data_IF_785103251206
#
_entry.id   IF_785103251206
#
_cell.length_a   1.000
_cell.length_b   1.000
_cell.length_c   1.000
_cell.angle_alpha   90.00
_cell.angle_beta   90.00
_cell.angle_gamma   90.00
#
_symmetry.space_group_name_H-M   'P 1'
#
loop_
_entity.id
_entity.type
_entity.pdbx_description
1 polymer ?
#
# COMPACT_ATOMS: atom_id res chain seq x y z
N UNK A 1 -16.95 -40.72 -6.10
CA UNK A 1 -16.46 -42.02 -6.24
C UNK A 1 -15.46 -42.28 -5.34
N UNK A 2 -15.90 -42.77 -4.06
CA UNK A 2 -15.32 -42.93 -2.48
C UNK A 2 -14.20 -44.02 -2.75
N UNK A 3 -13.14 -43.12 -2.05
CA UNK A 3 -11.68 -44.12 -1.75
C UNK A 3 -11.93 -45.08 -0.57
N UNK A 4 -12.25 -46.69 -0.53
CA UNK A 4 -12.97 -47.14 0.45
C UNK A 4 -10.97 -47.63 1.05
N UNK A 5 -10.85 -47.57 2.26
CA UNK A 5 -9.27 -47.97 2.91
C UNK A 5 -9.84 -49.51 2.98
N UNK A 6 -9.31 -50.35 2.83
CA UNK A 6 -9.44 -51.74 3.65
C UNK A 6 -7.88 -52.01 4.77
N UNK A 7 -8.57 -52.66 5.86
CA UNK A 7 -7.50 -52.95 6.89
C UNK A 7 -6.76 -54.15 6.90
N UNK A 8 -5.26 -53.83 6.62
CA UNK A 8 -4.31 -55.29 6.45
C UNK A 8 -3.74 -54.83 7.68
N UNK A 9 -3.27 -56.25 8.45
CA UNK A 9 -2.77 -56.37 9.78
C UNK A 9 -1.39 -56.25 9.61
N UNK A 10 -0.71 -56.21 10.71
CA UNK A 10 0.47 -55.62 11.44
C UNK A 10 1.83 -56.81 10.76
N UNK A 11 2.53 -56.22 9.98
CA UNK A 11 3.57 -56.80 9.48
C UNK A 11 4.41 -56.00 9.97
N UNK A 12 5.50 -57.13 10.93
CA UNK A 12 6.81 -56.42 11.66
C UNK A 12 7.92 -56.02 10.64
N UNK A 13 8.35 -54.77 10.58
CA UNK A 13 9.29 -54.47 9.90
C UNK A 13 10.53 -54.00 11.20
N UNK A 14 11.47 -54.85 10.45
CA UNK A 14 12.79 -54.87 11.15
C UNK A 14 13.37 -53.37 11.27
N UNK A 15 13.85 -53.20 12.44
CA UNK A 15 14.92 -52.31 12.90
C UNK A 15 15.50 -51.87 11.78
N UNK A 16 15.64 -50.89 11.21
CA UNK A 16 17.02 -50.62 9.94
C UNK A 16 16.84 -48.90 9.39
N UNK A 17 17.83 -48.44 10.02
CA UNK A 17 17.57 -46.95 9.89
C UNK A 17 17.18 -45.90 9.07
N UNK A 18 17.27 -45.28 11.08
CA UNK A 18 16.88 -44.04 11.19
C UNK A 18 17.75 -42.44 10.50
N UNK A 19 17.56 -42.81 9.64
CA UNK A 19 18.53 -41.43 9.39
C UNK A 19 18.11 -40.73 8.29
N UNK A 20 17.54 -41.18 7.37
CA UNK A 20 16.64 -40.61 5.62
C UNK A 20 15.29 -39.82 6.16
N UNK A 21 14.26 -39.69 7.39
CA UNK A 21 13.15 -38.83 7.27
C UNK A 21 13.32 -37.65 7.81
N UNK A 22 14.45 -37.00 8.51
CA UNK A 22 14.58 -35.77 8.97
C UNK A 22 15.20 -34.57 8.44
N UNK A 23 15.54 -35.10 7.21
CA UNK A 23 15.81 -33.65 6.12
C UNK A 23 14.61 -33.25 4.97
N UNK A 24 13.35 -34.10 5.37
CA UNK A 24 12.05 -33.43 4.25
C UNK A 24 11.04 -32.28 5.29
N UNK A 25 11.43 -32.07 6.45
CA UNK A 25 10.76 -31.57 6.95
C UNK A 25 11.35 -29.53 7.23
N UNK A 26 11.88 -29.63 6.74
CA UNK A 26 13.52 -28.23 6.90
C UNK A 26 12.94 -27.22 6.15
N UNK A 27 12.10 -27.53 5.16
CA UNK A 27 12.39 -26.45 3.84
C UNK A 27 10.56 -25.10 3.81
N UNK A 28 10.87 -24.49 4.97
CA UNK A 28 9.15 -23.78 4.85
C UNK A 28 9.50 -22.40 5.44
N UNK A 29 9.75 -21.42 4.85
CA UNK A 29 9.54 -19.93 5.31
C UNK A 29 10.37 -19.31 5.50
N UNK A 30 12.02 -19.36 4.31
CA UNK A 30 12.71 -18.68 3.93
C UNK A 30 13.78 -18.40 3.41
N UNK A 31 14.03 -19.25 2.97
CA UNK A 31 15.64 -19.67 1.86
C UNK A 31 15.13 -18.55 0.51
N UNK A 32 13.63 -18.32 0.18
CA UNK A 32 13.46 -16.92 -0.98
C UNK A 32 13.96 -15.81 -1.19
N UNK A 33 14.86 -15.27 -0.13
CA UNK A 33 14.94 -13.84 -0.20
C UNK A 33 16.53 -13.25 -0.93
N UNK A 34 17.25 -14.23 -0.20
CA UNK A 34 19.20 -13.89 -0.11
C UNK A 34 19.23 -14.63 -1.56
N UNK A 35 19.16 -15.71 -1.75
CA UNK A 35 19.51 -16.47 -3.14
C UNK A 35 18.87 -16.52 -4.82
N UNK A 36 17.78 -16.29 -4.70
CA UNK A 36 16.85 -16.18 -6.30
C UNK A 36 17.35 -15.26 -6.65
N UNK A 37 17.89 -14.12 -6.58
CA UNK A 37 18.88 -13.03 -7.49
C UNK A 37 19.94 -13.74 -7.96
N UNK A 38 20.31 -14.74 -7.94
CA UNK A 38 21.62 -15.34 -8.01
C UNK A 38 21.21 -16.40 -9.34
N UNK A 39 20.20 -17.42 -8.99
CA UNK A 39 19.78 -18.81 -9.77
C UNK A 39 18.33 -18.91 -10.89
N UNK A 40 17.51 -16.83 -10.78
CA UNK A 40 16.96 -17.20 -12.08
C UNK A 40 17.18 -15.43 -12.80
N UNK A 41 18.14 -15.21 -13.10
CA UNK A 41 18.79 -14.50 -14.00
C UNK A 41 17.86 -13.23 -14.50
N UNK A 42 17.63 -12.02 -13.90
CA UNK A 42 17.25 -10.70 -14.37
C UNK A 42 15.51 -11.29 -14.91
N UNK A 43 14.81 -11.68 -14.65
CA UNK A 43 13.13 -11.83 -14.58
C UNK A 43 12.43 -10.64 -13.82
N UNK A 44 11.74 -9.95 -15.05
CA UNK A 44 11.53 -8.70 -14.80
C UNK A 44 10.14 -8.59 -13.69
N UNK A 45 9.27 -7.68 -12.91
CA UNK A 45 8.45 -7.54 -11.67
C UNK A 45 7.56 -8.61 -12.15
N UNK A 46 7.12 -7.90 -13.39
CA UNK A 46 5.86 -8.40 -13.95
C UNK A 46 5.75 -10.04 -13.89
N UNK A 47 6.55 -10.78 -14.03
CA UNK A 47 6.97 -12.43 -13.94
C UNK A 47 7.11 -12.81 -12.71
N UNK A 48 8.17 -12.05 -11.77
CA UNK A 48 8.38 -12.43 -10.68
C UNK A 48 7.49 -12.63 -9.81
N UNK A 49 6.30 -11.34 -10.02
CA UNK A 49 4.97 -11.78 -8.83
C UNK A 49 4.12 -12.92 -9.18
N UNK A 50 4.25 -13.68 -10.37
CA UNK A 50 4.00 -15.13 -10.50
C UNK A 50 4.75 -16.42 -10.32
N UNK A 51 5.76 -15.89 -9.62
CA UNK A 51 6.63 -16.89 -9.65
C UNK A 51 7.63 -16.86 -7.90
N UNK A 52 7.49 -16.46 -7.16
CA UNK A 52 8.11 -15.77 -6.17
C UNK A 52 6.87 -15.96 -5.13
N UNK A 53 7.13 -16.59 -3.37
CA UNK A 53 6.36 -16.84 -2.60
C UNK A 53 5.82 -17.97 -2.40
N UNK A 54 6.30 -18.67 -3.48
CA UNK A 54 5.14 -20.13 -3.14
C UNK A 54 5.63 -21.09 -3.65
N UNK A 55 5.91 -22.47 -3.00
CA UNK A 55 6.00 -23.78 -3.52
C UNK A 55 4.98 -24.79 -3.24
N UNK A 56 4.29 -25.03 -4.49
CA UNK A 56 3.48 -25.85 -5.05
C UNK A 56 3.30 -26.93 -4.23
N UNK A 57 4.55 -27.80 -3.64
CA UNK A 57 5.15 -29.12 -2.98
C UNK A 57 4.45 -29.16 -1.56
N UNK A 58 4.19 -27.78 -1.19
CA UNK A 58 3.99 -27.64 0.52
C UNK A 58 2.27 -27.26 0.33
N UNK A 59 1.58 -27.78 -0.82
CA UNK A 59 -0.06 -27.40 -1.14
C UNK A 59 -0.43 -28.47 -1.42
N UNK A 60 0.50 -29.47 -1.95
CA UNK A 60 0.24 -31.11 -2.26
C UNK A 60 0.20 -31.10 -4.45
N UNK A 61 0.67 -29.83 -4.44
CA UNK A 61 1.10 -29.60 -6.04
C UNK A 61 0.22 -29.21 -6.39
N UNK A 62 -0.90 -27.95 -5.63
CA UNK A 62 -1.76 -27.14 -6.30
C UNK A 62 -0.97 -26.21 -6.94
N UNK A 63 -1.15 -25.56 -8.04
CA UNK A 63 -1.03 -23.97 -8.64
C UNK A 63 -1.15 -22.97 -8.20
N UNK A 64 -1.93 -22.85 -6.74
CA UNK A 64 -2.08 -21.79 -5.95
C UNK A 64 -2.04 -22.47 -4.31
N UNK A 65 -1.75 -21.54 -3.62
CA UNK A 65 -1.29 -21.44 -2.37
C UNK A 65 -2.56 -22.33 -1.56
N UNK A 66 -2.41 -23.49 -0.65
CA UNK A 66 -3.89 -23.23 0.18
C UNK A 66 -4.24 -22.68 1.46
N UNK A 67 -5.14 -22.45 2.08
CA UNK A 67 -5.08 -21.49 3.23
C UNK A 67 -5.28 -21.80 4.37
N UNK A 68 -4.11 -21.59 4.92
CA UNK A 68 -3.96 -22.14 6.32
C UNK A 68 -4.70 -21.35 7.26
N UNK A 69 -5.75 -21.99 7.73
CA UNK A 69 -6.44 -21.29 9.17
C UNK A 69 -5.74 -21.73 10.26
N UNK A 70 -4.31 -21.58 10.53
CA UNK A 70 -4.12 -21.97 11.84
C UNK A 70 -4.17 -20.89 12.75
N UNK A 71 -4.41 -20.93 14.48
CA UNK A 71 -3.91 -19.82 15.43
C UNK A 71 -2.70 -20.23 15.60
N UNK A 72 -2.23 -21.68 15.85
CA UNK A 72 -0.93 -22.01 16.48
C UNK A 72 -0.97 -22.87 15.62
N UNK A 73 0.95 -23.47 15.93
CA UNK A 73 1.71 -24.55 14.82
C UNK A 73 2.28 -24.97 16.31
N UNK A 74 2.82 -26.34 15.71
CA UNK A 74 3.48 -27.65 16.49
C UNK A 74 4.83 -27.56 16.09
N UNK A 75 5.64 -27.44 17.35
CA UNK A 75 7.30 -27.72 17.32
C UNK A 75 7.85 -28.94 17.35
N UNK A 76 8.68 -29.01 16.77
CA UNK A 76 9.23 -30.45 17.02
C UNK A 76 9.88 -31.12 17.63
N UNK A 77 10.31 -30.03 18.83
CA UNK A 77 10.77 -30.01 20.11
C UNK A 77 10.66 -28.93 21.24
N UNK A 78 10.96 -28.98 22.61
CA UNK A 78 10.95 -28.07 23.05
C UNK A 78 12.13 -26.68 22.80
N UNK A 79 13.48 -27.16 22.43
CA UNK A 79 14.58 -26.43 21.69
C UNK A 79 13.71 -25.92 20.71
N UNK A 80 13.60 -26.29 19.80
CA UNK A 80 13.02 -25.73 18.23
C UNK A 80 12.08 -24.52 18.72
N UNK A 81 10.86 -25.07 19.66
CA UNK A 81 10.04 -23.50 20.48
C UNK A 81 10.78 -22.54 21.24
N UNK A 82 11.59 -22.86 21.88
CA UNK A 82 12.56 -22.18 22.39
C UNK A 82 13.51 -21.19 21.33
N UNK A 83 14.27 -21.56 20.36
CA UNK A 83 14.79 -21.24 19.19
C UNK A 83 13.62 -20.53 18.53
N UNK A 84 12.79 -20.76 17.61
CA UNK A 84 11.68 -19.76 17.18
C UNK A 84 11.44 -18.43 18.42
N UNK A 85 11.60 -18.94 19.69
CA UNK A 85 10.69 -17.50 20.07
C UNK A 85 11.94 -16.59 20.29
N UNK A 86 13.18 -16.77 20.27
CA UNK A 86 14.54 -16.22 20.27
C UNK A 86 14.92 -15.67 19.70
N UNK A 87 14.54 -15.80 18.14
CA UNK A 87 15.12 -15.65 17.01
C UNK A 87 14.00 -14.53 16.76
N UNK A 88 12.23 -14.72 16.70
CA UNK A 88 10.93 -13.77 16.86
C UNK A 88 11.48 -12.58 17.72
N UNK A 89 12.44 -12.61 18.83
CA UNK A 89 12.57 -11.62 19.83
C UNK A 89 13.39 -10.97 19.60
N UNK A 90 14.59 -11.44 18.40
CA UNK A 90 15.41 -10.65 17.56
C UNK A 90 16.87 -11.21 19.01
N UNK A 91 16.49 -11.97 20.22
CA UNK A 91 17.78 -12.25 20.57
C UNK A 91 18.85 -13.62 20.19
N UNK A 92 18.54 -14.17 19.03
CA UNK A 92 18.97 -14.91 18.45
C UNK A 92 19.35 -14.53 17.17
N UNK A 93 20.39 -14.43 16.31
CA UNK A 93 20.37 -14.04 14.90
C UNK A 93 19.81 -15.64 13.89
N UNK A 94 19.32 -15.86 13.36
CA UNK A 94 18.98 -16.77 12.55
C UNK A 94 20.18 -17.65 11.24
N UNK A 95 20.53 -18.69 11.45
CA UNK A 95 21.62 -19.02 10.28
C UNK A 95 21.52 -18.31 8.86
N UNK A 96 22.11 -17.99 8.18
CA UNK A 96 22.38 -17.81 6.87
C UNK A 96 21.32 -18.90 6.29
N UNK A 97 19.73 -18.53 5.71
CA UNK A 97 19.09 -19.39 4.97
C UNK A 97 18.20 -20.47 6.05
N UNK A 98 18.68 -19.84 7.32
CA UNK A 98 17.48 -20.13 8.00
C UNK A 98 16.41 -19.41 8.59
N UNK A 99 15.14 -19.85 8.53
CA UNK A 99 13.97 -19.68 9.03
C UNK A 99 13.43 -20.09 10.51
N UNK A 100 12.61 -18.81 11.16
CA UNK A 100 12.62 -19.40 12.13
C UNK A 100 11.08 -19.95 12.13
N UNK A 101 10.84 -20.84 12.79
CA UNK A 101 9.41 -21.99 12.87
C UNK A 101 8.09 -21.15 13.21
N UNK A 102 6.94 -20.71 12.39
CA UNK A 102 6.02 -20.40 13.15
C UNK A 102 5.25 -20.51 14.04
N UNK A 103 5.64 -19.66 15.17
CA UNK A 103 5.20 -19.81 16.25
C UNK A 103 3.01 -19.74 16.56
N UNK A 104 2.89 -18.46 16.08
CA UNK A 104 1.19 -18.42 16.15
C UNK A 104 0.87 -17.04 14.97
N UNK A 105 -0.22 -17.27 14.80
CA UNK A 105 -0.76 -16.26 13.53
C UNK A 105 -0.88 -15.07 13.76
N UNK A 106 -0.77 -14.38 15.07
CA UNK A 106 -0.61 -13.25 15.16
C UNK A 106 0.44 -12.50 14.76
N UNK A 107 1.78 -13.74 14.73
CA UNK A 107 3.09 -12.90 14.44
C UNK A 107 2.80 -13.04 13.18
N UNK A 108 2.39 -14.55 12.97
CA UNK A 108 2.31 -14.33 11.20
C UNK A 108 2.02 -15.76 10.75
N UNK A 109 1.47 -15.92 9.71
CA UNK A 109 1.05 -17.10 9.37
C UNK A 109 1.58 -16.93 7.43
N UNK A 110 1.43 -19.03 6.71
CA UNK A 110 1.92 -18.69 5.54
C UNK A 110 1.17 -18.08 4.70
N UNK A 111 -0.34 -17.29 4.67
CA UNK A 111 -0.80 -16.51 3.97
C UNK A 111 -0.57 -15.20 3.58
N UNK A 112 0.37 -14.99 5.03
CA UNK A 112 1.12 -13.22 4.89
C UNK A 112 2.44 -13.26 4.43
N UNK A 113 2.78 -14.39 4.74
CA UNK A 113 4.40 -14.66 4.39
C UNK A 113 4.48 -14.85 2.68
N UNK A 114 3.77 -15.66 2.08
CA UNK A 114 3.86 -15.53 0.43
C UNK A 114 3.19 -14.62 0.16
N UNK A 115 2.21 -13.74 0.79
CA UNK A 115 1.96 -12.29 0.04
C UNK A 115 3.09 -11.44 0.02
N UNK A 116 3.36 -11.24 1.36
CA UNK A 116 4.55 -10.53 1.84
C UNK A 116 5.73 -10.36 0.87
N UNK A 117 6.01 -11.88 0.68
CA UNK A 117 6.79 -11.87 -0.36
C UNK A 117 6.63 -11.54 -2.16
N UNK A 118 5.71 -11.99 -2.07
CA UNK A 118 5.02 -11.69 -3.90
C UNK A 118 5.05 -10.53 -4.23
N UNK A 119 4.83 -9.31 -2.87
CA UNK A 119 4.96 -8.04 -3.57
C UNK A 119 5.62 -7.30 -3.29
N UNK A 120 6.99 -7.89 -3.29
CA UNK A 120 8.36 -6.77 -2.96
C UNK A 120 8.69 -6.90 -4.28
N UNK A 121 8.51 -7.71 -5.29
CA UNK A 121 9.01 -6.89 -6.60
C UNK A 121 8.32 -5.65 -7.58
N UNK A 122 7.09 -5.42 -7.17
CA UNK A 122 6.39 -4.72 -7.74
C UNK A 122 6.95 -3.26 -6.99
N UNK A 123 7.54 -3.22 -6.11
CA UNK A 123 7.82 -2.06 -4.89
C UNK A 123 9.33 -1.84 -5.64
N UNK A 124 10.08 -1.53 -6.61
CA UNK A 124 11.22 -0.93 -7.55
C UNK A 124 12.14 -0.77 -5.31
N UNK A 125 13.33 -1.49 -5.38
CA UNK A 125 14.16 -0.85 -4.21
C UNK A 125 13.85 -1.86 -3.10
N UNK A 126 12.51 -2.22 -2.87
CA UNK A 126 12.21 -2.95 -1.80
C UNK A 126 12.47 -4.09 -1.28
N UNK A 127 12.47 -4.79 -0.38
CA UNK A 127 13.34 -6.27 0.17
C UNK A 127 12.19 -6.88 1.30
N UNK A 128 11.77 -6.44 1.53
CA UNK A 128 10.52 -7.13 2.79
C UNK A 128 9.10 -5.94 3.08
N UNK A 129 8.29 -6.78 2.95
CA UNK A 129 6.91 -6.20 3.24
C UNK A 129 5.85 -6.59 4.86
N UNK A 130 5.07 -5.69 4.92
CA UNK A 130 4.63 -6.55 6.15
C UNK A 130 3.00 -6.17 5.77
N UNK A 131 2.09 -7.34 5.77
CA UNK A 131 0.11 -7.03 5.53
C UNK A 131 -0.13 -6.68 6.83
N UNK A 132 -1.40 -6.12 6.80
CA UNK A 132 -1.79 -5.23 7.70
C UNK A 132 -3.78 -5.50 7.42
N UNK A 133 -4.55 -5.69 8.76
CA UNK A 133 -5.94 -5.41 7.97
C UNK A 133 -6.68 -3.79 7.73
N UNK A 134 -5.77 -3.03 7.69
CA UNK A 134 -6.23 -1.85 6.91
C UNK A 134 -4.76 -0.89 6.44
N UNK A 135 -5.21 0.16 5.27
CA UNK A 135 -3.72 0.97 5.39
C UNK A 135 -3.61 1.89 6.55
N UNK A 136 -4.83 2.22 7.60
CA UNK A 136 -4.57 2.74 8.54
C UNK A 136 -3.86 1.89 9.64
N UNK A 137 -3.80 0.76 9.70
CA UNK A 137 -3.14 -0.09 10.47
C UNK A 137 -1.49 -0.42 9.94
N UNK A 138 -1.88 -0.36 8.71
CA UNK A 138 -0.14 0.23 8.52
C UNK A 138 0.49 1.65 9.06
N UNK A 139 -0.21 2.54 8.54
CA UNK A 139 0.53 3.82 8.84
C UNK A 139 0.29 3.95 10.05
N UNK A 140 -0.28 3.86 11.29
CA UNK A 140 -0.35 3.95 12.66
C UNK A 140 1.02 2.72 13.27
N UNK A 141 0.80 1.73 12.67
CA UNK A 141 1.68 0.74 12.96
C UNK A 141 3.50 1.07 13.11
N UNK A 142 3.62 1.82 11.24
CA UNK A 142 4.44 2.46 11.10
C UNK A 142 5.07 3.78 12.21
N UNK A 143 4.19 4.54 12.50
CA UNK A 143 4.18 5.97 13.28
C UNK A 143 4.36 5.07 14.64
N UNK A 144 4.00 4.47 15.05
CA UNK A 144 4.46 3.80 16.48
C UNK A 144 5.67 2.97 16.43
N UNK A 145 6.53 2.65 15.14
CA UNK A 145 7.63 1.92 15.32
C UNK A 145 8.91 3.11 15.19
N UNK A 146 8.75 4.46 15.34
CA UNK A 146 9.38 5.81 15.48
C UNK A 146 9.15 6.58 16.35
N UNK A 147 8.15 7.06 16.47
CA UNK A 147 7.07 8.07 17.01
C UNK A 147 8.15 7.82 18.46
N UNK A 148 8.10 8.88 19.52
CA UNK A 148 8.22 9.25 20.49
C UNK A 148 8.22 10.09 21.34
N UNK A 149 7.79 9.94 22.62
CA UNK A 149 7.47 11.69 23.41
C UNK A 149 8.25 12.85 23.02
N UNK A 150 7.77 14.04 22.74
CA UNK A 150 8.39 15.41 22.40
C UNK A 150 8.92 14.73 21.08
N UNK A 151 8.74 13.97 20.33
CA UNK A 151 9.11 14.07 18.34
C UNK A 151 8.43 15.02 18.02
N UNK A 152 8.45 15.25 16.73
CA UNK A 152 7.52 16.05 15.70
C UNK A 152 7.92 15.11 14.40
N UNK A 153 6.57 14.71 14.08
CA UNK A 153 6.57 14.46 12.54
C UNK A 153 6.32 15.72 11.45
N UNK A 154 6.76 15.73 10.72
CA UNK A 154 6.97 16.61 9.37
C UNK A 154 6.14 15.90 8.28
N UNK A 155 4.79 16.33 7.53
CA UNK A 155 3.96 16.02 6.95
C UNK A 155 3.30 16.67 6.05
N UNK A 156 2.95 16.31 4.70
CA UNK A 156 2.46 16.97 3.56
C UNK A 156 0.56 17.17 3.39
N UNK A 157 0.40 18.12 3.30
CA UNK A 157 -0.80 18.65 3.20
C UNK A 157 -1.73 18.62 1.87
N UNK A 158 -2.99 18.42 1.52
CA UNK A 158 -3.79 17.50 2.05
C UNK A 158 -3.16 15.95 2.04
N UNK A 159 -3.63 15.48 3.56
CA UNK A 159 -3.61 13.82 3.70
C UNK A 159 -4.64 13.43 3.57
N UNK A 160 -5.12 12.23 3.28
CA UNK A 160 -5.95 11.12 3.47
C UNK A 160 -6.44 11.33 5.11
N UNK A 161 -7.46 12.24 5.83
CA UNK A 161 -8.22 12.35 6.97
C UNK A 161 -8.19 11.64 7.70
N UNK A 162 -8.18 10.12 7.78
CA UNK A 162 -7.87 8.87 8.93
C UNK A 162 -6.64 9.69 9.18
N UNK A 163 -5.14 9.88 8.18
CA UNK A 163 -4.08 10.18 8.77
C UNK A 163 -4.28 11.42 9.52
N UNK A 164 -4.32 12.03 9.05
CA UNK A 164 -4.41 13.73 9.48
C UNK A 164 -5.29 13.45 11.18
N UNK A 165 -6.61 12.79 11.39
CA UNK A 165 -7.16 12.50 12.74
C UNK A 165 -6.24 11.51 13.21
N UNK A 166 -5.12 10.84 12.96
CA UNK A 166 -3.75 9.93 13.93
C UNK A 166 -2.97 11.02 14.41
N UNK A 167 -2.50 11.70 13.63
CA UNK A 167 -1.74 12.49 13.88
C UNK A 167 -2.09 13.93 15.19
N UNK A 168 -3.44 14.18 14.99
CA UNK A 168 -3.93 15.62 16.15
C UNK A 168 -4.64 15.07 16.70
N UNK A 169 -5.36 14.15 16.78
CA UNK A 169 -6.44 13.80 17.85
C UNK A 169 -5.88 12.47 18.70
N UNK A 170 -4.98 11.44 18.04
CA UNK A 170 -4.11 10.81 18.91
C UNK A 170 -3.11 10.53 18.84
N UNK A 171 -2.37 11.04 18.15
CA UNK A 171 -0.71 11.55 18.51
C UNK A 171 -0.50 12.88 19.34
N UNK A 172 -0.74 13.69 19.30
CA UNK A 172 -0.89 14.75 20.26
C UNK A 172 -0.79 14.57 21.63
N UNK A 173 -2.15 14.36 21.91
CA UNK A 173 -1.82 13.81 23.19
C UNK A 173 -1.30 13.23 24.12
N UNK A 174 -0.14 12.40 23.10
CA UNK A 174 0.91 11.68 23.87
C UNK A 174 2.15 12.48 23.50
N UNK A 175 2.54 13.46 23.09
CA UNK A 175 3.24 15.03 22.71
C UNK A 175 4.24 13.97 21.68
N UNK A 176 3.62 13.91 20.49
CA UNK A 176 4.11 13.99 19.20
C UNK A 176 3.48 14.89 18.01
N UNK A 177 4.35 15.69 17.97
CA UNK A 177 3.74 17.20 17.24
C UNK A 177 3.69 16.98 15.89
N UNK A 178 2.27 17.23 15.08
CA UNK A 178 2.78 17.33 13.59
C UNK A 178 3.08 18.57 13.01
N UNK A 179 4.09 19.01 11.81
CA UNK A 179 4.08 20.30 11.21
C UNK A 179 4.14 20.30 9.65
N UNK A 180 2.58 20.76 9.95
CA UNK A 180 2.23 20.50 8.44
C UNK A 180 2.99 21.47 6.77
N UNK A 181 3.02 20.77 6.04
CA UNK A 181 3.29 21.63 4.97
C UNK A 181 2.66 21.27 3.42
N UNK A 182 2.28 22.35 2.71
CA UNK A 182 1.41 22.25 1.30
C UNK A 182 2.34 21.41 0.57
N UNK A 183 1.74 20.28 -0.13
CA UNK A 183 1.99 19.28 -0.64
C UNK A 183 2.77 20.31 -2.02
N UNK A 184 3.60 20.37 -2.89
CA UNK A 184 4.46 20.98 -4.10
C UNK A 184 4.89 21.94 -3.58
N UNK A 185 4.69 22.36 -2.36
CA UNK A 185 5.61 23.39 -1.99
C UNK A 185 7.21 22.80 -1.88
N UNK A 186 7.96 22.85 -2.30
CA UNK A 186 9.00 22.18 -2.02
C UNK A 186 10.28 22.57 -1.00
N UNK A 187 10.10 24.27 -1.25
CA UNK A 187 10.91 24.68 -0.76
C UNK A 187 10.46 25.02 0.62
N UNK A 188 9.35 24.99 0.68
CA UNK A 188 8.72 24.77 2.60
C UNK A 188 8.92 23.55 3.41
N UNK A 189 8.62 22.57 2.73
CA UNK A 189 9.19 20.82 2.82
C UNK A 189 10.45 20.72 3.37
N UNK A 190 11.61 21.61 2.35
CA UNK A 190 13.32 21.33 3.13
C UNK A 190 13.56 22.49 4.05
N UNK A 191 12.89 23.15 4.06
CA UNK A 191 12.46 24.14 5.33
C UNK A 191 12.15 23.64 6.18
N UNK A 192 10.74 23.53 6.35
CA UNK A 192 9.99 22.34 7.33
C UNK A 192 11.10 21.28 8.35
N UNK A 193 11.63 20.48 7.28
CA UNK A 193 12.21 19.28 7.42
C UNK A 193 13.47 20.26 8.44
N UNK A 194 14.40 21.05 7.60
CA UNK A 194 15.56 21.59 8.31
C UNK A 194 15.64 22.25 9.58
N UNK A 195 14.35 22.46 9.97
CA UNK A 195 14.25 24.01 11.15
C UNK A 195 13.47 23.06 12.45
N UNK A 196 12.59 21.54 11.54
CA UNK A 196 12.34 20.63 12.88
C UNK A 196 12.53 20.38 13.62
N UNK A 197 12.33 20.25 14.95
CA UNK A 197 12.94 20.03 16.23
C UNK A 197 13.06 18.35 17.06
N UNK A 198 13.48 17.72 17.31
CA UNK A 198 13.28 16.07 17.66
C UNK A 198 12.47 15.38 16.59
N UNK A 199 12.80 15.54 15.26
CA UNK A 199 12.25 15.08 14.13
C UNK A 199 12.22 13.58 13.78
N UNK A 200 11.35 12.91 13.96
CA UNK A 200 11.42 11.42 13.79
C UNK A 200 10.15 10.63 12.57
N UNK A 201 9.91 11.02 12.02
CA UNK A 201 9.23 10.81 10.54
C UNK A 201 9.01 12.21 9.67
N UNK A 202 9.28 11.83 8.52
CA UNK A 202 8.65 12.88 7.36
C UNK A 202 7.75 12.07 6.90
N UNK A 203 6.35 12.78 6.81
CA UNK A 203 5.55 11.11 5.95
C UNK A 203 4.66 12.30 4.93
N UNK A 204 4.55 11.72 3.81
CA UNK A 204 4.32 12.31 2.21
C UNK A 204 3.15 11.04 1.72
N UNK A 205 2.03 12.05 1.18
CA UNK A 205 1.28 11.22 0.08
C UNK A 205 1.80 12.35 -0.83
N UNK A 206 2.00 11.60 -2.14
CA UNK A 206 2.20 11.79 -3.32
C UNK A 206 1.50 11.07 -4.51
N UNK A 207 1.15 11.22 -5.64
CA UNK A 207 0.07 12.72 -5.72
C UNK A 207 -0.85 12.60 -3.97
N UNK A 208 -1.24 14.10 -3.77
CA UNK A 208 -2.35 14.31 -2.85
C UNK A 208 -3.52 14.24 -3.34
N UNK A 209 -4.01 13.71 -2.36
CA UNK A 209 -5.68 13.54 -2.86
C UNK A 209 -6.45 14.73 -2.31
N UNK A 210 -7.43 15.33 -2.96
CA UNK A 210 -7.78 15.27 -4.55
C UNK A 210 -7.05 15.65 -4.83
N UNK A 211 -6.18 16.68 -4.97
CA UNK A 211 -5.97 17.57 -5.97
C UNK A 211 -4.76 17.19 -6.94
N UNK A 212 -4.23 15.95 -6.22
CA UNK A 212 -3.25 15.49 -7.43
C UNK A 212 -1.68 16.41 -7.55
N UNK A 213 -1.72 17.04 -6.41
CA UNK A 213 -0.66 17.81 -6.24
C UNK A 213 0.40 16.90 -6.51
N UNK A 214 1.89 16.90 -6.82
CA UNK A 214 2.73 16.12 -6.62
C UNK A 214 4.27 16.94 -5.71
N UNK A 215 4.83 15.85 -5.08
CA UNK A 215 6.02 15.94 -3.91
C UNK A 215 7.01 15.85 -4.80
N UNK A 216 7.88 17.06 -4.69
CA UNK A 216 9.44 16.23 -5.22
C UNK A 216 10.45 15.25 -4.00
N UNK A 217 10.41 13.69 -4.46
CA UNK A 217 10.63 12.75 -3.34
C UNK A 217 11.95 13.32 -3.54
N UNK A 218 13.16 13.22 -4.21
CA UNK A 218 13.94 13.20 -4.17
C UNK A 218 14.98 14.37 -3.62
N UNK A 219 14.71 15.37 -3.68
CA UNK A 219 14.36 16.93 -2.88
C UNK A 219 14.22 16.45 -1.27
N UNK A 220 12.84 16.03 -1.07
CA UNK A 220 12.65 15.82 0.64
C UNK A 220 13.20 14.97 0.96
N UNK A 221 13.12 13.78 0.18
CA UNK A 221 14.29 12.86 0.90
C UNK A 221 15.99 13.15 1.43
N UNK A 222 16.24 13.94 0.30
CA UNK A 222 17.72 14.71 0.58
C UNK A 222 17.82 16.02 1.71
N UNK A 223 16.89 16.41 1.60
CA UNK A 223 16.49 17.27 2.88
C UNK A 223 16.64 16.49 4.75
N UNK A 224 15.88 15.18 4.50
CA UNK A 224 15.49 14.39 5.55
C UNK A 224 17.20 13.46 5.77
N UNK A 225 17.62 13.57 4.92
CA UNK A 225 19.01 12.70 5.17
C UNK A 225 20.02 13.02 5.64
N UNK A 226 19.85 14.90 5.71
CA UNK A 226 21.05 15.90 5.29
C UNK A 226 20.16 16.60 7.29
N UNK A 227 19.44 15.54 7.60
CA UNK A 227 18.83 16.17 8.78
C UNK A 227 19.62 15.90 9.85
N UNK A 228 20.01 15.51 11.14
CA UNK A 228 20.95 15.70 12.48
C UNK A 228 20.07 14.54 13.16
N UNK A 229 18.66 14.14 13.32
CA UNK A 229 18.07 13.59 13.67
C UNK A 229 17.48 12.11 12.76
N UNK A 230 18.07 11.85 11.72
CA UNK A 230 17.66 11.57 10.56
C UNK A 230 16.54 10.66 10.20
N UNK A 231 15.13 11.69 10.66
CA UNK A 231 13.82 11.26 10.43
C UNK A 231 13.82 10.11 9.29
N UNK A 232 12.78 9.37 9.48
CA UNK A 232 12.56 7.78 8.48
C UNK A 232 11.36 8.56 7.79
N UNK A 233 11.85 8.34 6.38
CA UNK A 233 10.91 9.10 5.20
C UNK A 233 9.71 7.89 5.33
N UNK A 234 8.51 7.98 5.02
CA UNK A 234 7.42 7.53 5.06
C UNK A 234 6.81 7.69 3.61
N UNK A 235 6.42 7.28 2.90
CA UNK A 235 5.31 7.65 1.23
C UNK A 235 4.15 6.99 0.90
N UNK A 236 3.18 7.42 1.62
CA UNK A 236 1.77 6.66 1.08
C UNK A 236 1.83 7.08 -0.32
N UNK A 237 2.11 5.74 -1.21
CA UNK A 237 2.02 5.73 -2.38
C UNK A 237 0.68 5.10 -3.35
N UNK A 238 -0.30 5.05 -2.55
CA UNK A 238 -1.73 4.32 -2.66
C UNK A 238 -2.57 4.69 -4.08
N UNK A 239 -2.38 5.80 -4.56
CA UNK A 239 -2.20 6.63 -5.81
C UNK A 239 -1.68 6.26 -7.28
N UNK A 240 -0.20 5.87 -6.86
CA UNK A 240 0.56 5.59 -7.87
C UNK A 240 0.86 4.17 -7.50
N UNK A 241 1.11 3.71 -6.46
CA UNK A 241 2.06 2.04 -6.61
C UNK A 241 0.96 1.31 -6.78
N UNK A 242 1.80 0.18 -6.48
CA UNK A 242 2.97 0.12 -6.75
C UNK A 242 3.49 -0.31 -8.26
N UNK A 243 2.94 0.28 -9.28
CA UNK A 243 2.79 0.18 -10.87
C UNK A 243 3.52 0.96 -11.44
N UNK A 244 3.41 2.64 -11.00
CA UNK A 244 3.57 3.86 -11.87
C UNK A 244 4.76 4.78 -11.08
N UNK A 245 4.56 4.81 -9.73
CA UNK A 245 5.98 5.28 -8.53
C UNK A 245 6.27 4.62 -8.08
N UNK A 246 7.69 4.90 -7.58
CA UNK A 246 8.22 3.62 -6.64
C UNK A 246 9.26 4.63 -6.02
N UNK A 247 8.60 4.82 -4.57
CA UNK A 247 9.41 6.12 -3.97
C UNK A 247 10.64 5.77 -3.25
N UNK A 248 10.95 4.48 -2.87
CA UNK A 248 12.35 3.67 -2.34
C UNK A 248 13.79 4.04 -3.62
N UNK A 249 13.28 4.33 -4.38
CA UNK A 249 14.02 4.77 -5.72
C UNK A 249 14.65 5.87 -5.33
N UNK A 250 14.18 7.08 -4.86
CA UNK A 250 14.34 7.99 -4.18
C UNK A 250 14.47 8.75 -2.85
N UNK A 251 14.81 7.63 -2.39
CA UNK A 251 15.23 7.62 -0.72
C UNK A 251 14.22 7.26 0.54
N UNK A 252 12.97 6.94 -0.20
CA UNK A 252 11.83 6.73 0.96
C UNK A 252 12.64 5.54 1.79
N UNK A 253 12.32 5.22 3.01
CA UNK A 253 12.68 4.04 4.07
C UNK A 253 11.40 3.31 3.99
N UNK A 254 10.10 3.71 4.01
CA UNK A 254 8.95 3.09 4.52
C UNK A 254 7.96 3.17 3.23
N UNK A 255 7.63 2.69 2.45
CA UNK A 255 6.43 2.87 1.95
C UNK A 255 4.86 2.25 2.05
N UNK A 256 4.08 2.37 2.44
CA UNK A 256 2.72 2.42 2.71
C UNK A 256 1.70 2.32 1.76
N UNK A 257 0.77 0.91 1.40
CA UNK A 257 -0.09 1.28 0.50
C UNK A 257 -1.71 0.86 1.73
N UNK A 258 -2.79 1.47 1.43
CA UNK A 258 -3.89 1.13 1.24
C UNK A 258 -4.33 0.12 0.27
N UNK A 259 -4.20 -1.35 1.03
CA UNK A 259 -4.44 -2.48 -0.21
C UNK A 259 -5.84 -2.71 -0.67
N UNK A 260 -6.65 -2.07 0.11
CA UNK A 260 -7.60 -1.96 -0.16
C UNK A 260 -8.18 -1.44 -1.75
N UNK A 261 -7.04 -0.61 -2.22
CA UNK A 261 -7.53 0.22 -3.40
C UNK A 261 -7.11 -0.55 -4.53
N UNK A 262 -5.78 -0.10 -5.14
CA UNK A 262 -5.66 -1.01 -6.54
C UNK A 262 -4.65 -2.73 -6.19
N UNK A 263 -4.16 -2.71 -5.02
CA UNK A 263 -4.13 -4.24 -5.19
C UNK A 263 -4.85 -4.95 -4.42
N UNK A 264 -6.17 -4.76 -3.97
CA UNK A 264 -7.20 -5.24 -4.30
C UNK A 264 -8.22 -5.46 -4.87
N UNK A 265 -8.48 -3.98 -5.64
CA UNK A 265 -8.85 -4.35 -6.92
C UNK A 265 -10.29 -4.32 -6.87
N UNK A 266 -11.20 -5.03 -6.18
CA UNK A 266 -12.83 -5.26 -6.25
C UNK A 266 -13.46 -4.59 -5.12
N UNK A 267 -13.38 -3.77 -4.23
CA UNK A 267 -14.20 -3.27 -3.57
C UNK A 267 -14.89 -4.16 -2.22
N UNK A 268 -13.85 -5.28 -2.32
CA UNK A 268 -14.53 -6.04 -1.28
C UNK A 268 -13.52 -6.39 -0.15
N UNK A 269 -12.65 -6.17 0.05
CA UNK A 269 -11.51 -6.11 1.35
C UNK A 269 -10.87 -5.11 1.83
N UNK A 270 -10.55 -5.16 3.19
CA UNK A 270 -10.02 -3.94 3.43
C UNK A 270 -8.45 -4.36 4.12
N UNK A 271 -7.30 -3.96 3.73
CA UNK A 271 -6.29 -4.47 3.67
C UNK A 271 -4.96 -3.13 3.78
N UNK A 272 -3.98 -2.97 4.00
CA UNK A 272 -3.10 -2.22 4.48
C UNK A 272 -1.65 -3.22 3.98
N UNK A 273 -0.47 -2.64 3.42
CA UNK A 273 0.93 -3.22 3.24
C UNK A 273 1.86 -1.69 3.23
N UNK A 274 3.08 -1.99 4.05
CA UNK A 274 4.35 -1.78 4.71
C UNK A 274 5.61 -2.05 3.91
N UNK A 275 6.08 -1.64 2.75
CA UNK A 275 7.51 -2.23 2.15
C UNK A 275 8.58 -1.55 3.05
N UNK A 276 9.76 -2.33 2.98
CA UNK A 276 10.88 -1.75 2.73
C UNK A 276 12.08 -2.36 2.55
N UNK A 277 13.38 -1.64 2.57
CA UNK A 277 14.85 -2.46 2.27
C UNK A 277 15.57 -2.82 3.47
N UNK A 278 14.90 -1.78 4.83
CA UNK A 278 15.52 -2.76 6.01
C UNK A 278 15.63 -3.70 6.17
N UNK A 279 16.20 -4.38 7.01
CA UNK A 279 15.68 -5.84 7.85
C UNK A 279 15.67 -5.01 9.27
N UNK A 280 16.02 -3.87 10.33
CA UNK A 280 15.70 -3.90 11.02
C UNK A 280 14.21 -3.10 11.54
N UNK A 281 13.79 -1.84 10.07
CA UNK A 281 12.54 -1.49 9.83
C UNK A 281 11.48 -2.83 9.72
N UNK A 282 11.71 -3.45 9.07
CA UNK A 282 10.34 -4.70 9.03
C UNK A 282 10.54 -5.58 10.30
N UNK A 283 11.59 -5.94 10.72
CA UNK A 283 11.31 -6.44 12.33
C UNK A 283 10.65 -5.74 13.37
N UNK A 284 10.50 -4.00 13.48
CA UNK A 284 10.05 -3.14 14.07
C UNK A 284 8.22 -3.16 13.72
N UNK A 285 8.67 -3.20 12.20
CA UNK A 285 6.68 -3.50 11.87
C UNK A 285 6.11 -4.77 12.25
N UNK A 286 6.91 -5.50 12.41
CA UNK A 286 6.09 -6.79 12.32
C UNK A 286 6.16 -7.31 14.02
N UNK A 287 7.07 -6.74 14.49
CA UNK A 287 6.84 -6.69 15.95
C UNK A 287 5.49 -5.93 16.90
N UNK A 288 5.48 -4.48 16.08
CA UNK A 288 4.68 -3.84 16.25
C UNK A 288 2.93 -4.27 16.13
N UNK A 289 2.78 -5.06 14.78
CA UNK A 289 1.93 -5.34 14.30
C UNK A 289 1.20 -6.48 14.97
N UNK A 290 2.42 -7.62 15.90
CA UNK A 290 2.00 -8.50 16.65
C UNK A 290 1.16 -8.12 17.90
N UNK A 291 1.99 -6.79 18.33
CA UNK A 291 1.31 -6.44 19.68
C UNK A 291 0.07 -5.88 19.94
N UNK A 292 -0.11 -5.32 18.56
CA UNK A 292 -1.50 -4.78 18.59
C UNK A 292 -2.32 -5.16 17.69
N UNK A 293 -2.43 -6.61 17.21
CA UNK A 293 -2.93 -7.33 16.71
C UNK A 293 -3.86 -7.45 15.15
N UNK A 294 -3.22 -6.51 14.48
CA UNK A 294 -3.37 -5.94 13.59
C UNK A 294 -3.39 -6.56 12.25
N UNK A 295 -3.32 -7.39 12.25
CA UNK A 295 -3.23 -8.84 11.78
C UNK A 295 -4.07 -9.42 10.15
N UNK A 296 -3.85 -9.00 9.19
CA UNK A 296 -4.94 -10.15 7.98
C UNK A 296 -5.26 -11.25 8.36
N UNK A 297 -6.15 -11.60 8.11
CA UNK A 297 -6.59 -12.82 7.65
C UNK A 297 -6.18 -13.83 6.71
N UNK A 298 -6.39 -15.22 7.06
CA UNK A 298 -5.44 -16.11 5.89
C UNK A 298 -6.04 -16.07 4.69
N UNK A 299 -7.36 -16.17 4.92
CA UNK A 299 -8.25 -15.97 3.38
C UNK A 299 -8.14 -14.46 2.93
N UNK A 300 -7.98 -13.59 3.05
CA UNK A 300 -7.87 -12.09 2.45
C UNK A 300 -6.55 -11.87 2.06
N UNK A 301 -5.11 -12.56 2.62
CA UNK A 301 -3.81 -12.50 2.00
C UNK A 301 -4.47 -13.41 1.07
N UNK A 302 -4.89 -14.61 1.05
CA UNK A 302 -4.94 -15.34 -0.34
C UNK A 302 -5.81 -14.80 -1.10
N UNK A 303 -6.67 -14.09 -1.17
CA UNK A 303 -7.42 -13.17 -1.82
C UNK A 303 -6.18 -12.56 -2.53
N UNK A 304 -5.38 -11.30 -1.82
CA UNK A 304 -4.40 -10.88 -2.03
C UNK A 304 -3.58 -11.06 -3.22
N UNK A 305 -3.21 -12.31 -2.53
CA UNK A 305 -2.27 -13.25 -3.33
C UNK A 305 -2.96 -13.49 -4.99
N UNK A 306 -4.00 -13.64 -5.06
CA UNK A 306 -4.42 -14.01 -6.37
C UNK A 306 -4.38 -12.74 -7.67
N UNK A 307 -4.61 -11.77 -7.17
CA UNK A 307 -4.92 -10.36 -7.36
C UNK A 307 -3.67 -9.72 -8.04
N UNK A 308 -2.86 -9.64 -6.90
CA UNK A 308 -1.18 -9.53 -7.65
C UNK A 308 -0.79 -9.25 -9.22
N UNK A 309 -0.89 -10.24 -9.69
CA UNK A 309 -0.46 -10.96 -10.92
C UNK A 309 -1.25 -9.26 -11.96
N UNK A 310 -2.52 -9.27 -11.97
CA UNK A 310 -3.00 -8.37 -12.23
C UNK A 310 -3.21 -6.89 -12.41
N UNK A 311 -2.45 -6.39 -11.04
CA UNK A 311 -2.33 -5.41 -10.61
C UNK A 311 -2.17 -4.37 -11.56
N UNK A 312 -0.78 -4.25 -12.40
CA UNK A 312 -0.75 -3.93 -13.83
C UNK A 312 -1.04 -3.69 -14.04
N UNK A 313 -2.35 -5.05 -14.84
CA UNK A 313 -2.73 -4.95 -16.13
C UNK A 313 -4.36 -3.64 -15.72
N UNK A 314 -4.81 -3.91 -14.73
CA UNK A 314 -6.08 -2.82 -14.12
C UNK A 314 -5.30 -1.87 -13.78
N UNK A 315 -4.11 -1.14 -13.37
CA UNK A 315 -3.63 -0.06 -13.34
C UNK A 315 -3.77 0.83 -14.50
N UNK A 316 -2.95 -0.09 -15.62
CA UNK A 316 -2.61 0.77 -16.89
C UNK A 316 -4.11 0.74 -17.77
N UNK A 317 -5.37 -0.56 -17.44
CA UNK A 317 -6.47 0.54 -18.28
C UNK A 317 -7.20 1.31 -17.20
N UNK A 318 -6.95 1.71 -16.15
CA UNK A 318 -7.47 2.47 -15.73
C UNK A 318 -7.11 3.79 -15.98
N UNK A 319 -5.51 3.78 -15.59
CA UNK A 319 -4.84 5.55 -16.04
C UNK A 319 -5.25 5.73 -17.75
N UNK A 320 -5.46 4.62 -18.95
CA UNK A 320 -5.92 4.88 -20.35
C UNK A 320 -7.01 5.85 -19.93
N UNK A 321 -7.60 4.94 -18.95
CA UNK A 321 -9.12 5.74 -19.18
C UNK A 321 -9.39 6.99 -18.66
N UNK A 322 -9.22 7.27 -16.95
CA UNK A 322 -8.79 8.15 -16.73
C UNK A 322 -8.46 9.78 -17.60
N UNK A 323 -7.13 9.22 -18.49
CA UNK A 323 -6.39 10.04 -19.69
C UNK A 323 -7.62 10.46 -20.47
N UNK A 324 -7.85 9.48 -20.93
CA UNK A 324 -8.78 9.69 -22.20
C UNK A 324 -10.42 10.40 -21.62
N UNK A 325 -10.72 10.78 -20.23
CA UNK A 325 -11.76 11.37 -19.96
C UNK A 325 -11.29 13.01 -19.38
N UNK A 326 -10.21 12.78 -19.05
CA UNK A 326 -9.76 14.40 -18.23
C UNK A 326 -9.44 14.91 -19.77
N UNK A 327 -8.94 14.03 -20.44
CA UNK A 327 -8.87 14.81 -21.74
C UNK A 327 -9.74 15.68 -22.85
N UNK A 328 -11.12 14.45 -22.49
CA UNK A 328 -12.12 14.95 -23.21
C UNK A 328 -12.99 16.17 -22.71
N UNK A 329 -12.90 16.10 -21.55
CA UNK A 329 -13.93 17.10 -20.57
C UNK A 329 -12.91 18.17 -20.42
N UNK A 330 -11.11 18.16 -20.74
CA UNK A 330 -10.50 19.64 -20.68
C UNK A 330 -11.30 20.51 -21.29
N UNK A 331 -11.81 21.79 -20.87
CA UNK A 331 -12.01 23.04 -21.23
C UNK A 331 -14.03 23.18 -21.44
N UNK A 332 -14.54 22.07 -20.81
CA UNK A 332 -15.66 22.01 -21.16
C UNK A 332 -16.67 23.15 -20.03
N UNK A 333 -17.29 23.85 -20.43
CA UNK A 333 -17.90 25.48 -20.28
C UNK A 333 -18.49 24.77 -18.85
N UNK A 334 -18.94 23.79 -18.16
CA UNK A 334 -19.54 23.52 -16.90
C UNK A 334 -18.06 23.63 -16.27
N UNK A 335 -17.14 23.28 -16.38
CA UNK A 335 -15.86 22.86 -15.71
C UNK A 335 -15.36 24.17 -15.73
N UNK A 336 -14.62 24.82 -14.51
CA UNK A 336 -13.83 25.72 -14.36
C UNK A 336 -12.26 24.86 -14.22
N UNK A 337 -12.03 23.68 -14.38
CA UNK A 337 -10.55 22.80 -14.58
C UNK A 337 -10.79 21.96 -14.45
N UNK A 338 -10.30 21.02 -14.89
CA UNK A 338 -9.93 19.73 -14.78
C UNK A 338 -8.38 19.39 -14.34
N UNK A 339 -8.33 18.28 -13.08
CA UNK A 339 -7.07 18.44 -12.82
C UNK A 339 -6.76 16.98 -13.00
N UNK A 340 -5.53 16.37 -13.40
CA UNK A 340 -5.02 15.13 -14.07
C UNK A 340 -3.80 15.58 -14.22
N UNK A 341 -2.54 14.64 -14.23
CA UNK A 341 -1.17 15.33 -14.66
C UNK A 341 -0.42 15.56 -15.38
N UNK A 342 -1.51 14.71 -16.91
CA UNK A 342 -1.15 15.07 -18.36
C UNK A 342 -1.21 16.82 -18.78
N UNK A 343 -2.15 17.10 -17.80
CA UNK A 343 -3.04 18.10 -17.80
C UNK A 343 -2.40 19.38 -17.05
N UNK A 344 -0.92 19.31 -16.17
CA UNK A 344 -0.70 20.23 -15.59
C UNK A 344 -0.06 21.34 -16.16
N UNK A 345 0.01 22.82 -16.06
CA UNK A 345 0.04 23.81 -16.36
C UNK A 345 1.52 24.04 -15.71
N UNK A 346 1.51 24.31 -14.39
CA UNK A 346 2.66 24.46 -13.65
C UNK A 346 3.97 24.01 -14.45
N UNK A 347 4.90 24.54 -14.21
CA UNK A 347 6.17 23.49 -15.12
C UNK A 347 6.82 22.47 -13.78
N UNK A 348 6.76 23.14 -12.68
CA UNK A 348 7.30 22.46 -11.32
C UNK A 348 6.83 21.32 -11.40
N UNK A 349 5.56 21.23 -11.10
CA UNK A 349 4.44 19.61 -11.44
C UNK A 349 4.71 18.89 -12.88
N UNK A 350 4.91 19.72 -13.82
CA UNK A 350 5.11 18.77 -14.82
C UNK A 350 6.52 17.98 -14.48
N UNK A 351 7.64 18.80 -14.25
CA UNK A 351 9.36 17.87 -14.21
C UNK A 351 9.22 17.04 -12.87
N UNK A 352 8.35 17.37 -11.91
CA UNK A 352 7.91 16.11 -10.77
C UNK A 352 7.85 14.71 -11.64
N UNK A 353 6.48 14.87 -11.90
CA UNK A 353 5.69 13.94 -12.28
C UNK A 353 6.60 13.41 -13.65
N UNK A 354 7.00 14.28 -14.53
CA UNK A 354 7.87 13.32 -15.66
C UNK A 354 9.19 12.45 -15.09
N UNK A 355 9.76 13.00 -13.85
CA UNK A 355 10.84 12.29 -13.24
C UNK A 355 10.86 11.16 -12.44
N UNK A 356 9.39 11.13 -11.80
CA UNK A 356 9.61 10.64 -10.75
C UNK A 356 7.98 9.16 -11.01
N UNK A 357 7.39 9.85 -12.40
CA UNK A 357 5.96 8.96 -12.56
C UNK A 357 6.29 8.31 -13.64
N UNK A 358 6.03 6.75 -13.91
CA UNK A 358 5.88 6.23 -15.68
C UNK A 358 4.56 6.11 -15.64
N UNK A 359 3.37 6.76 -15.45
CA UNK A 359 2.05 7.23 -15.86
C UNK A 359 1.25 7.79 -15.05
N UNK A 360 0.24 8.61 -15.38
CA UNK A 360 -0.48 9.52 -14.54
C UNK A 360 -1.75 9.11 -14.32
N UNK A 361 -1.62 7.57 -13.60
CA UNK A 361 -2.78 7.33 -12.68
C UNK A 361 -4.33 7.09 -13.06
N UNK A 362 -4.93 6.50 -12.59
CA UNK A 362 -6.51 6.32 -12.86
C UNK A 362 -7.77 7.16 -11.82
N UNK A 363 -6.97 8.52 -11.06
CA UNK A 363 -7.41 9.22 -10.77
C UNK A 363 -7.34 10.99 -11.29
N UNK A 364 -8.30 11.53 -11.50
CA UNK A 364 -8.54 12.66 -12.17
C UNK A 364 -9.79 13.28 -11.10
N UNK A 365 -9.68 14.90 -11.06
CA UNK A 365 -10.82 15.74 -10.35
C UNK A 365 -11.67 16.64 -11.36
N UNK A 366 -12.68 16.69 -11.39
CA UNK A 366 -12.86 18.00 -12.02
C UNK A 366 -13.77 18.65 -10.44
N UNK A 367 -13.64 20.22 -11.53
CA UNK A 367 -13.76 21.51 -11.07
C UNK A 367 -14.86 22.40 -11.13
N UNK A 368 -16.35 22.41 -10.83
CA UNK A 368 -17.26 22.82 -11.03
C UNK A 368 -17.15 24.38 -11.26
N UNK A 369 -17.92 24.72 -11.99
CA UNK A 369 -17.89 26.57 -11.97
C UNK A 369 -18.97 26.93 -11.22
N UNK A 370 -19.91 25.59 -11.31
CA UNK A 370 -20.94 26.01 -10.43
C UNK A 370 -21.20 26.02 -8.85
N UNK A 371 -20.09 25.71 -8.56
CA UNK A 371 -19.58 25.41 -7.01
C UNK A 371 -20.22 23.78 -6.78
N UNK A 372 -20.79 23.86 -5.55
CA UNK A 372 -21.16 22.23 -5.11
C UNK A 372 -22.59 22.03 -5.69
N UNK A 373 -23.44 23.00 -5.96
CA UNK A 373 -25.16 22.95 -6.21
C UNK A 373 -24.90 22.19 -7.66
N UNK A 374 -23.43 22.53 -8.34
CA UNK A 374 -23.32 21.85 -9.66
C UNK A 374 -22.78 20.78 -9.32
N UNK A 375 -21.79 19.88 -8.84
CA UNK A 375 -21.18 19.31 -8.39
C UNK A 375 -22.17 18.18 -7.93
N UNK A 376 -23.52 18.68 -6.97
CA UNK A 376 -23.70 17.86 -6.42
C UNK A 376 -25.34 17.22 -7.36
N UNK A 377 -25.45 18.04 -8.47
CA UNK A 377 -26.48 17.64 -9.57
C UNK A 377 -25.74 16.70 -10.34
N UNK A 378 -24.88 17.12 -10.96
CA UNK A 378 -23.54 16.25 -11.48
C UNK A 378 -23.77 14.66 -10.90
N UNK A 379 -23.34 14.47 -10.10
CA UNK A 379 -23.31 13.47 -9.14
C UNK A 379 -24.90 12.63 -8.72
N UNK A 380 -25.63 13.34 -8.93
CA UNK A 380 -27.01 12.93 -9.44
C UNK A 380 -27.35 11.78 -10.34
N UNK A 381 -26.54 12.58 -11.38
CA UNK A 381 -27.00 12.34 -12.63
C UNK A 381 -26.29 10.91 -13.49
N UNK A 382 -24.93 11.06 -12.92
CA UNK A 382 -24.11 9.68 -13.18
C UNK A 382 -24.95 8.49 -12.82
N UNK A 383 -24.79 7.41 -13.78
CA UNK A 383 -25.84 5.76 -14.21
C UNK A 383 -24.69 5.24 -14.32
N UNK A 384 -23.74 5.19 -14.58
CA UNK A 384 -22.68 4.31 -14.96
C UNK A 384 -21.48 4.30 -13.38
N UNK A 385 -21.06 5.08 -13.82
CA UNK A 385 -20.14 6.12 -11.99
C UNK A 385 -20.83 5.96 -11.17
N UNK A 386 -20.36 5.45 -9.47
CA UNK A 386 -21.29 5.20 -8.78
C UNK A 386 -21.10 6.34 -7.81
N UNK A 387 -21.62 6.79 -7.20
CA UNK A 387 -21.27 8.06 -5.96
C UNK A 387 -20.85 7.46 -4.82
N UNK A 388 -19.80 6.93 -4.63
CA UNK A 388 -19.21 6.51 -3.60
C UNK A 388 -17.79 6.20 -3.18
N UNK A 389 -17.38 6.64 -2.16
CA UNK A 389 -16.16 7.01 -1.48
C UNK A 389 -15.01 5.64 -1.75
N UNK A 390 -13.74 5.52 -1.53
CA UNK A 390 -12.84 4.78 -2.06
C UNK A 390 -12.36 5.03 -3.37
N UNK A 391 -11.56 4.17 -4.22
CA UNK A 391 -10.89 4.56 -5.23
C UNK A 391 -10.02 2.75 -5.62
N UNK A 392 -10.03 3.26 -6.94
CA UNK A 392 -9.01 1.84 -7.26
C UNK A 392 -9.20 0.52 -7.09
N UNK A 393 -10.62 0.59 -7.24
CA UNK A 393 -11.89 -0.47 -7.98
C UNK A 393 -11.69 -0.69 -9.82
N UNK A 394 -12.19 -1.98 -9.75
CA UNK A 394 -12.53 -2.08 -11.07
C UNK A 394 -14.07 -1.21 -12.02
N UNK A 395 -14.79 -0.71 -10.77
CA UNK A 395 -15.92 0.10 -10.91
C UNK A 395 -15.16 1.12 -11.18
N UNK A 396 -16.20 2.49 -11.90
CA UNK A 396 -15.79 4.07 -12.09
C UNK A 396 -16.46 4.39 -10.45
N UNK A 397 -15.82 5.19 -9.50
CA UNK A 397 -15.76 5.64 -8.41
C UNK A 397 -16.28 7.10 -8.52
N UNK A 398 -17.20 7.96 -8.14
CA UNK A 398 -17.27 9.33 -7.88
C UNK A 398 -17.63 9.73 -6.47
N UNK A 399 -17.06 11.28 -6.21
CA UNK A 399 -16.97 11.56 -4.76
C UNK A 399 -16.96 12.93 -4.89
N UNK A 400 -17.64 13.65 -4.19
CA UNK A 400 -17.26 15.23 -3.42
C UNK A 400 -16.67 15.21 -2.27
N UNK A 401 -15.07 15.62 -2.79
CA UNK A 401 -14.02 15.19 -1.01
C UNK A 401 -14.70 16.06 0.28
N UNK A 402 -14.93 17.72 -0.20
CA UNK A 402 -14.82 18.17 0.88
C UNK A 402 -16.32 18.25 2.04
N UNK A 403 -17.53 17.31 1.01
CA UNK A 403 -18.92 16.58 1.98
C UNK A 403 -18.48 15.29 2.70
N UNK A 404 -17.54 14.70 1.82
CA UNK A 404 -16.85 12.84 2.32
C UNK A 404 -15.79 12.85 3.26
N UNK A 405 -14.57 12.84 2.24
CA UNK A 405 -13.38 12.09 2.72
C UNK A 405 -12.42 13.48 3.26
N UNK A 406 -13.03 14.76 3.53
CA UNK A 406 -11.97 15.68 3.77
C UNK A 406 -13.34 16.41 4.70
N UNK A 407 -14.19 16.24 5.42
CA UNK A 407 -15.57 16.94 6.01
C UNK A 407 -14.82 17.06 6.97
N UNK A 408 -13.63 16.06 8.02
CA UNK A 408 -13.04 17.05 9.30
C UNK A 408 -12.60 18.01 9.38
N UNK A 409 -12.12 18.54 7.87
CA UNK A 409 -10.82 19.38 7.97
C UNK A 409 -11.98 20.98 7.84
N UNK A 410 -11.15 21.79 8.84
CA UNK A 410 -11.28 23.36 9.29
C UNK A 410 -11.48 23.98 7.50
N UNK A 411 -12.07 25.09 7.57
CA UNK A 411 -12.10 25.76 6.36
C UNK A 411 -11.13 26.66 5.26
N UNK A 412 -9.68 26.86 7.03
CA UNK A 412 -8.52 27.27 6.54
C UNK A 412 -7.60 25.98 6.28
N UNK A 413 -7.93 25.09 6.76
CA UNK A 413 -7.08 23.43 6.07
C UNK A 413 -8.06 23.16 4.72
N UNK A 414 -8.97 23.42 4.13
CA UNK A 414 -9.43 23.23 2.85
C UNK A 414 -9.54 23.92 2.11
N UNK A 415 -9.05 25.56 2.72
CA UNK A 415 -8.87 26.17 1.41
C UNK A 415 -7.45 25.80 1.11
N UNK A 416 -6.34 26.34 1.88
CA UNK A 416 -4.93 25.97 1.61
C UNK A 416 -4.59 24.55 0.83
N UNK A 417 -5.60 23.45 1.02
CA UNK A 417 -5.24 22.34 0.33
C UNK A 417 -5.80 22.50 -1.18
N UNK A 418 -6.50 23.76 -1.55
CA UNK A 418 -7.45 23.40 -2.73
C UNK A 418 -8.46 22.62 -3.21
N UNK A 419 -9.05 22.06 -1.73
CA UNK A 419 -10.29 21.22 -1.20
C UNK A 419 -11.15 21.84 -1.52
N UNK A 420 -12.23 22.92 -3.00
CA UNK A 420 -13.29 23.23 -2.91
C UNK A 420 -14.67 22.76 -3.01
N UNK A 421 -15.62 23.75 -2.88
CA UNK A 421 -16.93 23.21 -3.22
C UNK A 421 -17.75 22.69 -4.31
N UNK A 422 -16.74 23.08 -5.15
CA UNK A 422 -17.37 22.35 -6.60
C UNK A 422 -16.38 21.19 -7.10
N UNK A 423 -15.21 20.51 -6.01
CA UNK A 423 -14.37 19.58 -6.71
C UNK A 423 -15.33 18.27 -6.79
N UNK A 424 -14.97 17.39 -8.08
CA UNK A 424 -15.53 16.03 -6.89
C UNK A 424 -14.33 14.98 -8.09
N UNK A 425 -13.69 14.32 -7.30
CA UNK A 425 -13.23 13.16 -7.65
C UNK A 425 -13.46 12.50 -8.15
N UNK A 426 -12.76 11.74 -9.35
CA UNK A 426 -13.32 10.33 -9.80
C UNK A 426 -11.91 9.27 -10.14
N UNK A 427 -12.07 8.37 -9.87
CA UNK A 427 -11.60 6.90 -9.54
C UNK A 427 -11.96 6.31 -11.14
N UNK A 428 -11.47 6.42 -12.01
CA UNK A 428 -11.96 5.84 -13.38
C UNK A 428 -11.36 3.61 -13.28
N UNK A 429 -12.97 3.53 -13.92
CA UNK A 429 -12.67 1.80 -13.62
C UNK A 429 -12.12 1.33 -14.91
N UNK A 430 -12.31 0.12 -15.37
CA UNK A 430 -12.14 -0.92 -16.10
C UNK A 430 -12.76 -0.68 -17.19
N UNK A 431 -14.28 -0.03 -17.39
CA UNK A 431 -15.07 -0.16 -18.47
C UNK A 431 -14.68 0.67 -19.39
N UNK A 432 -15.71 0.16 -20.72
CA UNK A 432 -15.24 1.16 -21.87
C UNK A 432 -15.19 2.64 -21.82
N UNK A 433 -14.03 3.50 -22.22
CA UNK A 433 -14.27 4.59 -21.42
C UNK A 433 -15.40 5.95 -22.29
N UNK A 434 -15.90 5.14 -23.51
CA UNK A 434 -16.59 5.96 -24.38
C UNK A 434 -18.26 5.65 -23.44
N UNK A 435 -18.44 4.89 -23.11
CA UNK A 435 -19.86 4.66 -21.97
C UNK A 435 -19.99 5.38 -20.84
N UNK A 436 -18.30 5.47 -20.05
CA UNK A 436 -18.13 7.03 -19.09
C UNK A 436 -18.27 7.68 -19.35
N UNK A 437 -17.56 8.27 -20.93
CA UNK A 437 -17.57 9.92 -21.43
C UNK A 437 -18.83 9.98 -21.55
N UNK A 438 -19.85 9.52 -22.38
CA UNK A 438 -21.31 9.26 -22.19
C UNK A 438 -22.33 9.62 -21.33
N UNK A 439 -21.75 8.97 -20.14
CA UNK A 439 -22.53 8.85 -18.67
C UNK A 439 -22.25 10.56 -18.02
N UNK A 440 -20.48 11.25 -18.15
CA UNK A 440 -20.13 12.22 -17.54
C UNK A 440 -20.84 13.89 -18.81
N UNK A 441 -20.86 13.35 -19.87
CA UNK A 441 -21.48 14.54 -20.79
C UNK A 441 -22.58 14.41 -20.35
N UNK A 442 -23.97 13.30 -20.72
CA UNK A 442 -25.25 13.23 -19.74
C UNK A 442 -25.54 13.98 -18.73
N UNK A 443 -24.65 13.90 -17.82
CA UNK A 443 -24.49 14.33 -16.34
C UNK A 443 -24.59 16.03 -16.31
N UNK A 444 -23.37 16.36 -17.35
CA UNK A 444 -23.21 17.36 -17.52
C UNK A 444 -23.82 18.68 -18.26
N UNK A 445 -24.64 17.74 -18.88
CA UNK A 445 -25.86 18.22 -19.88
C UNK A 445 -27.33 19.09 -18.49
N UNK A 446 -27.31 18.14 -17.84
CA UNK A 446 -28.44 18.82 -16.82
C UNK A 446 -27.51 19.23 -15.85
N UNK A 447 -26.66 19.97 -15.61
CA UNK A 447 -25.50 21.08 -14.79
C UNK A 447 -26.16 22.44 -15.07
#
# INVERSE_FOLDING_TARGET
MGYFLSPGGPQEVAAGDTHLEVETAKLWVGVFMADQDQEHGHVRRRTAVLTRGFDPSLSFGSARPAVFRSSTYVFASPEAAEHAFDVTAGRVKPAEGERADLIYSRFSHPNAEIFEDQIVPLEAGARYAAVFNSGMAAIMTAFFAYARPDATIVYTTPLYGGTTGLIHTFLEPFRVYGIPVRSGDTEGIEAAIRNARNCCIVYVETPANPTLTMTDLERLCAAAAAHPDHPIVMVDNTFLGPTFQHPMLWGADIVVYSATKYLSGFSDMVAGVALTRSAEAIQKLRSRRGMFGNILQPDECWMLDGRLPTVSLRMNRQSKNAQRLAEALHGHAKLSRVIYPTLFTDPEQKRIFGKQCEYPGGIFSLEFAGGKAAAFEFLRRVRIARNAVSLGGVETLTCHPKSTTHSGLSREELAESGVTDGLVRISAGIEDWRDLLADFEQALAAV
#
